data_IF_255172466579
#
_entry.id   IF_255172466579
#
_cell.length_a   1.000
_cell.length_b   1.000
_cell.length_c   1.000
_cell.angle_alpha   90.00
_cell.angle_beta   90.00
_cell.angle_gamma   90.00
#
_symmetry.space_group_name_H-M   'P 1'
#
loop_
_entity.id
_entity.type
_entity.pdbx_description
1 polymer ?
#
# COMPACT_ATOMS: atom_id res chain seq x y z
N UNK A 1 11.08 1.43 4.51
CA UNK A 1 10.28 0.90 5.49
C UNK A 1 11.11 -0.37 5.58
N UNK A 2 10.75 -1.54 7.09
CA UNK A 2 11.23 -2.90 6.44
C UNK A 2 10.34 -3.43 6.40
N UNK A 3 9.83 -4.26 5.43
CA UNK A 3 8.81 -5.07 5.15
C UNK A 3 8.19 -6.18 6.19
N UNK A 4 9.27 -6.64 7.07
CA UNK A 4 8.57 -7.49 8.16
C UNK A 4 7.99 -6.60 9.41
N UNK A 5 7.59 -5.49 9.23
CA UNK A 5 7.02 -4.83 9.98
C UNK A 5 5.70 -4.92 9.20
N UNK A 6 5.62 -4.24 8.16
CA UNK A 6 4.18 -4.49 7.09
C UNK A 6 3.54 -6.13 7.59
N UNK A 7 4.55 -7.03 7.09
CA UNK A 7 4.20 -8.61 7.05
C UNK A 7 3.63 -8.29 8.74
N UNK A 8 3.87 -7.98 9.54
CA UNK A 8 3.07 -8.03 10.99
C UNK A 8 2.84 -7.45 11.05
N UNK A 9 2.19 -6.35 10.95
CA UNK A 9 0.81 -5.94 10.88
C UNK A 9 -0.09 -6.23 10.13
N UNK A 10 0.14 -7.01 8.64
CA UNK A 10 -0.71 -7.63 8.08
C UNK A 10 -1.43 -9.11 8.88
N UNK A 11 -0.53 -9.83 9.79
CA UNK A 11 -0.62 -10.92 10.73
C UNK A 11 -1.27 -9.91 11.70
N UNK A 12 -1.39 -8.94 12.27
CA UNK A 12 -1.83 -8.55 13.49
C UNK A 12 -1.38 -8.89 14.35
N UNK A 13 0.26 -8.85 14.35
CA UNK A 13 1.70 -8.74 15.25
C UNK A 13 2.14 -7.34 15.45
N UNK A 14 1.89 -6.62 14.67
CA UNK A 14 2.03 -5.02 15.20
C UNK A 14 0.87 -3.96 14.81
N UNK A 15 0.92 -3.38 15.74
CA UNK A 15 -0.24 -1.89 15.58
C UNK A 15 0.17 -1.05 14.83
N UNK A 16 -0.69 -0.61 14.17
CA UNK A 16 -0.78 0.50 13.01
C UNK A 16 0.09 1.97 13.67
N UNK A 17 0.39 1.95 14.77
CA UNK A 17 1.27 3.14 15.22
C UNK A 17 2.80 2.70 14.94
N UNK A 18 3.10 1.54 15.26
CA UNK A 18 4.39 0.60 14.91
C UNK A 18 4.90 0.41 13.51
N UNK A 19 3.86 0.33 12.58
CA UNK A 19 3.48 0.76 11.32
C UNK A 19 4.22 1.65 10.65
N UNK A 20 3.43 3.00 11.13
CA UNK A 20 3.20 4.54 10.89
C UNK A 20 4.50 4.98 11.14
N UNK A 21 5.48 4.13 12.56
CA UNK A 21 6.86 4.79 13.08
C UNK A 21 7.69 4.44 12.19
N UNK A 22 7.47 2.97 11.51
CA UNK A 22 8.59 2.16 10.59
C UNK A 22 8.49 3.10 9.62
N UNK A 23 7.27 3.71 8.79
CA UNK A 23 7.08 4.13 7.42
C UNK A 23 7.71 5.54 7.53
N UNK A 24 7.88 6.52 8.41
CA UNK A 24 7.85 7.59 9.03
C UNK A 24 9.69 7.59 9.08
N UNK A 25 10.14 6.87 9.45
CA UNK A 25 11.56 6.38 10.07
C UNK A 25 12.70 5.87 8.42
N UNK A 26 11.50 5.79 7.63
CA UNK A 26 11.86 4.99 6.61
C UNK A 26 12.28 6.07 5.25
N UNK A 27 11.29 7.58 5.35
CA UNK A 27 11.36 8.52 4.62
C UNK A 27 12.66 9.75 5.04
N UNK A 28 13.98 9.50 4.18
CA UNK A 28 15.06 10.52 4.26
C UNK A 28 14.17 11.87 3.50
N UNK A 29 14.46 13.03 3.87
CA UNK A 29 14.51 13.89 2.57
C UNK A 29 15.73 14.18 2.02
N UNK A 30 15.50 14.30 0.86
CA UNK A 30 17.22 14.62 -0.04
C UNK A 30 17.13 15.84 -0.65
N UNK A 31 15.13 16.68 -0.76
CA UNK A 31 15.26 17.76 -1.09
C UNK A 31 13.51 18.44 -0.71
N UNK A 32 13.28 19.88 -1.14
CA UNK A 32 11.77 20.33 -1.09
C UNK A 32 11.25 19.27 -1.94
N UNK A 33 11.12 18.69 -2.75
CA UNK A 33 10.34 17.87 -3.87
C UNK A 33 10.86 16.12 -4.07
N UNK A 34 11.68 15.85 -3.32
CA UNK A 34 12.24 14.11 -3.50
C UNK A 34 12.72 13.52 -2.22
N UNK A 35 12.38 12.67 -1.96
CA UNK A 35 12.10 12.06 -0.69
C UNK A 35 13.32 10.49 -1.24
N UNK A 36 13.95 10.45 -0.47
CA UNK A 36 15.13 9.10 -0.71
C UNK A 36 13.81 8.20 0.59
N UNK A 37 13.77 6.27 -0.44
CA UNK A 37 12.73 5.52 0.46
C UNK A 37 13.82 4.41 0.95
N UNK A 38 13.84 4.43 2.15
CA UNK A 38 14.87 3.10 2.38
C UNK A 38 13.93 1.70 3.15
N UNK A 39 14.10 0.99 1.45
CA UNK A 39 13.18 -0.36 1.98
C UNK A 39 14.00 -1.33 2.79
N UNK A 40 13.79 -1.97 3.38
CA UNK A 40 14.49 -3.42 4.09
C UNK A 40 14.32 -4.78 3.56
N UNK A 41 14.52 -5.85 3.02
CA UNK A 41 13.96 -6.63 2.75
C UNK A 41 13.25 -7.54 3.83
N UNK A 42 12.15 -8.75 3.32
CA UNK A 42 12.20 -9.26 4.85
C UNK A 42 12.63 -10.66 4.01
N UNK A 43 13.34 -11.46 5.21
CA UNK A 43 13.64 -13.06 5.14
C UNK A 43 12.78 -14.23 4.18
N UNK A 44 11.39 -13.80 4.31
CA UNK A 44 10.74 -14.62 4.03
C UNK A 44 9.08 -14.07 2.96
N UNK A 45 9.19 -14.90 1.91
CA UNK A 45 8.00 -14.54 0.69
C UNK A 45 6.29 -14.31 1.78
N UNK A 46 5.96 -13.66 0.75
CA UNK A 46 4.32 -13.18 2.28
C UNK A 46 3.72 -12.82 0.82
N UNK A 47 2.59 -14.18 0.83
CA UNK A 47 1.24 -13.83 0.25
C UNK A 47 -0.10 -12.28 0.54
N UNK A 48 0.46 -11.73 -0.21
CA UNK A 48 -0.76 -10.34 0.09
C UNK A 48 -1.97 -10.85 -0.85
N UNK A 49 -3.01 -10.22 0.17
CA UNK A 49 -4.57 -10.65 -0.23
C UNK A 49 -5.44 -9.25 0.01
N UNK A 50 -6.44 -9.52 0.00
CA UNK A 50 -7.29 -8.30 0.22
C UNK A 50 -7.49 -7.47 1.04
N UNK A 51 -7.84 -8.75 2.03
CA UNK A 51 -7.91 -8.36 3.42
C UNK A 51 -6.57 -7.60 4.15
N UNK A 52 -5.02 -7.51 3.54
CA UNK A 52 -4.68 -6.78 3.77
C UNK A 52 -4.60 -5.06 3.30
N UNK A 53 -4.54 -5.37 2.05
CA UNK A 53 -4.90 -4.39 1.56
C UNK A 53 -6.34 -3.28 2.23
N UNK A 54 -7.54 -4.18 2.71
CA UNK A 54 -8.69 -3.28 3.28
C UNK A 54 -8.28 -2.98 4.59
N UNK A 55 -7.42 -3.76 5.58
CA UNK A 55 -6.70 -3.15 6.76
C UNK A 55 -6.16 -1.46 6.67
N UNK A 56 -5.38 -1.39 5.35
CA UNK A 56 -4.85 -0.45 5.59
C UNK A 56 -5.68 0.47 4.85
N UNK A 57 -6.52 0.75 3.90
CA UNK A 57 -7.58 1.16 3.60
C UNK A 57 -8.62 1.89 4.99
N UNK A 58 -8.81 1.03 6.05
CA UNK A 58 -9.51 1.55 7.34
C UNK A 58 -9.06 2.15 8.16
N UNK A 59 -7.91 1.60 8.57
CA UNK A 59 -6.76 2.60 9.09
C UNK A 59 -6.63 4.05 8.81
N UNK A 60 -6.65 4.24 7.01
CA UNK A 60 -6.34 5.45 6.97
C UNK A 60 -8.35 6.17 6.91
N UNK A 61 -9.03 5.40 6.94
CA UNK A 61 -10.21 6.08 6.82
C UNK A 61 -10.54 6.17 8.11
N UNK A 62 -10.17 5.33 9.13
CA UNK A 62 -10.40 6.03 10.73
C UNK A 62 -8.90 7.23 11.30
N UNK A 63 -7.96 7.59 10.58
CA UNK A 63 -7.35 8.59 10.66
C UNK A 63 -6.40 8.21 11.48
N UNK A 64 -6.00 6.84 11.40
CA UNK A 64 -4.70 5.62 12.25
C UNK A 64 -3.20 5.61 11.54
N UNK A 65 -3.73 6.21 10.22
CA UNK A 65 -2.71 6.29 9.08
C UNK A 65 -2.81 7.02 8.26
N UNK A 66 -1.86 8.06 8.03
CA UNK A 66 -1.87 9.06 7.12
C UNK A 66 -2.17 8.32 5.65
N UNK A 67 -2.45 8.97 4.95
CA UNK A 67 -3.34 8.80 3.55
C UNK A 67 -1.63 8.56 2.67
N UNK A 68 -1.14 9.24 2.57
CA UNK A 68 0.29 9.35 1.77
C UNK A 68 1.49 8.17 2.37
N UNK A 69 0.99 7.19 3.72
CA UNK A 69 1.68 6.60 4.00
C UNK A 69 1.84 5.27 2.84
N UNK A 70 0.40 5.24 2.50
CA UNK A 70 -0.10 4.32 1.47
C UNK A 70 0.55 4.31 0.12
N UNK A 71 1.65 5.69 -0.05
CA UNK A 71 2.69 5.66 -1.35
C UNK A 71 3.90 4.76 -0.76
N UNK A 72 4.04 4.90 0.43
CA UNK A 72 5.53 4.24 0.47
C UNK A 72 5.22 2.68 0.41
N UNK A 73 3.70 2.26 1.31
CA UNK A 73 3.30 0.71 1.15
C UNK A 73 3.71 0.21 -0.56
N UNK A 74 2.59 0.93 -1.25
CA UNK A 74 2.76 0.93 -2.63
C UNK A 74 3.99 0.66 -3.51
N UNK A 75 4.44 1.02 -3.33
CA UNK A 75 5.89 1.10 -3.38
C UNK A 75 6.63 -0.19 -3.17
N UNK A 76 6.56 -0.31 -1.81
CA UNK A 76 7.51 -1.47 -1.21
C UNK A 76 6.60 -2.53 -1.96
N UNK A 77 5.54 -2.63 -1.69
CA UNK A 77 4.43 -4.10 -2.58
C UNK A 77 4.41 -4.24 -4.11
N UNK A 78 4.88 -2.73 -4.81
CA UNK A 78 4.97 -3.17 -6.29
C UNK A 78 6.83 -3.78 -6.43
N UNK A 79 7.61 -3.26 -5.81
CA UNK A 79 9.43 -3.46 -5.75
C UNK A 79 9.77 -4.45 -5.22
N UNK A 80 9.50 -5.30 -3.88
CA UNK A 80 9.68 -6.55 -3.71
C UNK A 80 9.32 -7.89 -4.11
N UNK A 81 10.21 -8.03 -3.91
CA UNK A 81 10.55 -9.49 -4.59
C UNK A 81 9.95 -10.90 -3.55
N UNK A 82 9.51 -10.37 -2.44
CA UNK A 82 8.94 -10.99 -1.42
C UNK A 82 7.39 -11.06 -1.31
N UNK A 83 6.86 -9.83 -1.09
CA UNK A 83 5.57 -9.81 -1.26
C UNK A 83 4.75 -10.41 -2.62
N UNK A 84 3.75 -11.35 -2.27
CA UNK A 84 3.23 -11.87 -3.75
C UNK A 84 2.04 -11.80 -3.74
N UNK A 85 0.94 -12.09 -5.12
CA UNK A 85 -0.33 -12.25 -5.13
C UNK A 85 -0.79 -13.13 -5.96
N UNK A 86 -1.70 -13.83 -6.56
CA UNK A 86 -2.11 -14.55 -7.59
C UNK A 86 -2.75 -12.87 -8.56
N UNK A 87 -1.65 -12.24 -9.57
CA UNK A 87 -1.92 -11.83 -10.22
C UNK A 87 -3.53 -11.71 -11.48
N UNK A 88 -3.59 -13.38 -11.59
CA UNK A 88 -4.51 -13.60 -12.43
C UNK A 88 -6.06 -13.51 -11.59
N UNK A 89 -5.97 -13.89 -10.76
CA UNK A 89 -7.30 -13.88 -9.61
C UNK A 89 -7.27 -12.70 -8.78
N UNK A 90 -6.30 -12.00 -8.29
CA UNK A 90 -6.32 -10.79 -7.69
C UNK A 90 -5.84 -9.60 -8.64
N UNK A 91 -6.24 -9.01 -9.83
CA UNK A 91 -6.25 -7.94 -10.38
C UNK A 91 -6.30 -6.81 -9.83
N UNK A 92 -7.20 -6.96 -8.61
CA UNK A 92 -7.53 -5.43 -7.87
C UNK A 92 -6.52 -5.08 -7.17
N UNK A 93 -5.46 -6.22 -6.49
CA UNK A 93 -4.77 -6.02 -5.72
C UNK A 93 -3.51 -5.07 -6.59
N UNK A 94 -3.03 -5.98 -7.91
CA UNK A 94 -2.25 -4.84 -8.48
C UNK A 94 -2.34 -3.59 -8.92
N UNK A 95 -3.46 -3.61 -9.36
CA UNK A 95 -3.97 -1.93 -9.64
C UNK A 95 -4.59 -0.85 -8.44
N UNK A 96 -4.57 -1.53 -7.73
CA UNK A 96 -4.61 -0.94 -6.35
C UNK A 96 -3.04 -0.36 -5.75
N UNK A 97 -2.54 -1.48 -5.95
CA UNK A 97 -0.95 -1.31 -4.97
C UNK A 97 -0.39 -0.18 -5.89
N UNK A 98 -0.58 -0.25 -7.36
CA UNK A 98 0.15 0.65 -8.51
C UNK A 98 -0.39 1.83 -8.57
N UNK A 99 -1.79 1.93 -8.18
CA UNK A 99 -2.91 3.26 -8.18
C UNK A 99 -1.92 3.91 -6.62
N UNK A 100 -1.06 3.18 -5.64
CA UNK A 100 -0.77 4.21 -4.30
C UNK A 100 0.69 4.32 -4.84
N UNK A 101 1.57 3.53 -5.69
CA UNK A 101 2.60 3.83 -5.77
C UNK A 101 2.80 5.06 -6.44
N UNK A 102 1.91 5.49 -7.20
CA UNK A 102 1.97 6.58 -8.43
C UNK A 102 0.96 7.67 -8.19
N UNK A 103 0.82 8.12 -7.16
CA UNK A 103 -0.79 8.46 -6.60
C UNK A 103 -0.85 10.31 -7.69
N UNK A 104 0.13 10.89 -7.99
CA UNK A 104 0.05 12.03 -9.04
C UNK A 104 -0.02 11.79 -10.63
N UNK A 105 -0.26 10.28 -10.67
CA UNK A 105 -0.35 9.99 -11.76
C UNK A 105 -1.82 9.24 -12.14
N UNK A 106 -2.06 7.93 -10.84
CA UNK A 106 -3.20 7.13 -10.95
C UNK A 106 -4.21 7.97 -10.11
N UNK A 107 -4.29 8.42 -8.86
CA UNK A 107 -5.51 9.00 -7.99
C UNK A 107 -4.29 9.56 -6.73
N UNK A 108 -4.64 10.73 -6.94
CA UNK A 108 -4.26 11.49 -5.56
C UNK A 108 -4.80 10.51 -4.30
N UNK A 109 -3.96 10.34 -3.37
CA UNK A 109 -3.96 10.00 -2.37
C UNK A 109 -4.64 10.95 -0.92
N UNK A 110 -6.12 10.51 -1.03
CA UNK A 110 -7.17 11.43 -0.22
C UNK A 110 -8.22 10.33 -0.07
N UNK A 111 -8.83 10.69 1.28
CA UNK A 111 -9.93 9.99 1.71
C UNK A 111 -11.25 9.45 0.81
N UNK A 112 -11.15 10.09 -0.39
CA UNK A 112 -11.97 9.96 -1.17
C UNK A 112 -11.61 8.91 -2.47
N UNK A 113 -10.50 9.38 -2.58
CA UNK A 113 -9.38 7.68 -2.97
C UNK A 113 -9.48 6.77 -2.63
N UNK A 114 -9.30 6.62 -1.16
CA UNK A 114 -8.99 5.82 -0.30
C UNK A 114 -10.48 5.01 -0.29
N UNK A 115 -11.54 5.85 -0.17
CA UNK A 115 -12.60 4.94 -0.21
C UNK A 115 -13.18 4.23 -1.67
N UNK A 116 -12.38 4.59 -2.42
CA UNK A 116 -13.04 4.52 -3.97
C UNK A 116 -12.16 2.92 -3.81
N UNK A 117 -10.73 3.00 -3.42
CA UNK A 117 -10.00 1.57 -3.31
C UNK A 117 -10.57 0.55 -2.30
N UNK A 118 -10.94 1.17 -1.04
CA UNK A 118 -11.90 -0.17 -0.42
C UNK A 118 -12.88 -0.73 -1.21
N UNK A 119 -13.37 -0.07 -1.97
CA UNK A 119 -14.98 -0.76 -2.34
C UNK A 119 -14.08 -1.15 -3.58
N UNK A 120 -13.79 -1.00 -4.33
CA UNK A 120 -12.96 -2.19 -5.42
C UNK A 120 -12.06 -3.62 -4.86
N UNK A 121 -11.67 -3.28 -3.95
CA UNK A 121 -11.00 -4.14 -2.94
C UNK A 121 -12.19 -4.98 -1.99
N UNK A 122 -13.62 -4.77 -1.70
CA UNK A 122 -14.60 -5.39 -1.82
C UNK A 122 -15.65 -5.94 -2.84
N UNK A 123 -15.30 -5.72 -4.17
CA UNK A 123 -15.99 -6.14 -5.29
C UNK A 123 -17.14 -5.63 -5.40
N UNK A 124 -17.72 -4.25 -4.44
CA UNK A 124 -18.55 -3.34 -4.38
C UNK A 124 -19.00 -2.34 -5.71
N UNK A 125 -17.31 -2.14 -6.16
CA UNK A 125 -17.07 -1.48 -7.90
C UNK A 125 -16.55 -1.88 -8.59
N UNK A 126 -16.47 -2.18 -9.97
CA UNK A 126 -15.35 -2.59 -11.07
C UNK A 126 -13.93 -1.32 -11.09
N UNK A 127 -13.51 -2.43 -11.34
CA UNK A 127 -12.09 -1.19 -11.81
C UNK A 127 -11.88 -0.49 -12.80
N UNK A 128 -11.12 0.30 -13.21
CA UNK A 128 -11.56 1.33 -14.20
C UNK A 128 -11.11 0.31 -15.50
N UNK A 129 -11.66 0.80 -16.52
CA UNK A 129 -11.79 0.29 -17.95
C UNK A 129 -10.69 0.87 -18.27
N UNK A 130 -9.77 0.30 -17.87
CA UNK A 130 -8.23 1.29 -19.10
C UNK A 130 -7.91 0.75 -19.90
N UNK A 131 -7.74 1.72 -21.14
CA UNK A 131 -7.91 1.10 -22.54
C UNK A 131 -6.26 0.63 -22.44
N UNK A 132 -6.38 -0.82 -22.47
CA UNK A 132 -4.87 -1.09 -23.25
C UNK A 132 -4.93 -0.12 -24.93
N UNK A 133 -3.78 0.20 -25.19
CA UNK A 133 -3.38 1.42 -26.36
C UNK A 133 -2.47 -0.34 -26.69
#
# INVERSE_FOLDING_TARGET
MREEVLKRYFEARASVEELESDLAGSREKVSEIEYRLHIVDMDSDFEVKRDHLLKLCDAVLHGELEAESLRIIGDALMMSDHFTWDGDREEVISEVTFCWSAPEINYPLTNESVAMFRRWLLGEESLPKRGRE
#
